data_IF_271837992434
#
_entry.id   IF_271837992434
#
_cell.length_a   1.000
_cell.length_b   1.000
_cell.length_c   1.000
_cell.angle_alpha   90.00
_cell.angle_beta   90.00
_cell.angle_gamma   90.00
#
_symmetry.space_group_name_H-M   'P 1'
#
loop_
_entity.id
_entity.type
_entity.pdbx_description
1 polymer ?
#
# COMPACT_ATOMS: atom_id res chain seq x y z
N UNK A 1 -60.69 46.28 -36.03
CA UNK A 1 -58.98 46.51 -36.10
C UNK A 1 -58.15 46.01 -34.97
N UNK A 2 -58.15 45.08 -34.50
CA UNK A 2 -57.22 44.49 -32.79
C UNK A 2 -56.18 43.77 -33.12
N UNK A 3 -55.17 44.37 -32.93
CA UNK A 3 -53.98 43.28 -33.23
C UNK A 3 -53.43 42.73 -31.94
N UNK A 4 -53.59 41.32 -31.89
CA UNK A 4 -53.14 40.81 -30.76
C UNK A 4 -51.42 40.02 -30.84
N UNK A 5 -50.99 40.68 -29.81
CA UNK A 5 -49.18 40.36 -29.87
C UNK A 5 -48.96 38.96 -28.93
N UNK A 6 -48.39 38.14 -29.84
CA UNK A 6 -47.90 36.62 -29.25
C UNK A 6 -46.98 37.01 -28.92
N UNK A 7 -46.46 36.61 -27.39
CA UNK A 7 -45.44 36.88 -26.56
C UNK A 7 -44.50 35.50 -27.07
N UNK A 8 -43.51 35.06 -27.29
CA UNK A 8 -42.40 33.73 -27.10
C UNK A 8 -42.05 33.74 -26.41
N UNK A 9 -41.95 32.68 -25.36
CA UNK A 9 -41.63 32.25 -24.49
C UNK A 9 -40.33 31.60 -24.98
N UNK A 10 -39.36 31.82 -24.37
CA UNK A 10 -38.09 30.78 -24.74
C UNK A 10 -37.70 29.80 -23.82
N UNK A 11 -38.01 28.88 -23.72
CA UNK A 11 -37.81 27.22 -23.17
C UNK A 11 -36.24 27.55 -22.83
N UNK A 12 -35.20 27.53 -21.80
CA UNK A 12 -33.87 27.31 -21.59
C UNK A 12 -33.91 25.76 -21.24
N UNK A 13 -33.43 24.90 -22.01
CA UNK A 13 -33.28 23.49 -21.97
C UNK A 13 -31.56 23.66 -21.23
N UNK A 14 -31.59 23.35 -19.84
CA UNK A 14 -30.13 22.96 -18.83
C UNK A 14 -29.80 21.80 -19.21
N UNK A 15 -28.91 20.94 -20.12
CA UNK A 15 -28.26 20.40 -19.98
C UNK A 15 -27.86 20.28 -19.25
N UNK A 16 -27.80 19.12 -17.86
CA UNK A 16 -26.31 18.95 -17.21
C UNK A 16 -25.72 17.61 -17.56
N UNK A 17 -24.56 17.87 -17.73
CA UNK A 17 -23.51 16.94 -17.88
C UNK A 17 -23.52 16.34 -17.05
N UNK A 18 -23.59 14.82 -17.12
CA UNK A 18 -23.34 13.61 -16.47
C UNK A 18 -22.62 13.42 -15.93
N UNK A 19 -22.38 13.67 -14.39
CA UNK A 19 -21.01 13.41 -13.71
C UNK A 19 -20.28 11.62 -13.84
N UNK A 20 -19.54 11.97 -14.66
CA UNK A 20 -18.66 10.60 -14.77
C UNK A 20 -18.11 10.36 -13.70
N UNK A 21 -18.48 9.07 -12.97
CA UNK A 21 -17.67 9.04 -11.66
C UNK A 21 -16.44 7.94 -11.95
N UNK A 22 -15.30 8.45 -11.57
CA UNK A 22 -14.61 7.79 -11.72
C UNK A 22 -14.41 6.16 -11.00
N UNK A 23 -14.84 5.18 -10.92
CA UNK A 23 -15.01 4.15 -10.30
C UNK A 23 -13.67 3.72 -10.92
N UNK A 24 -12.54 3.50 -9.84
CA UNK A 24 -11.45 2.83 -9.46
C UNK A 24 -11.01 1.74 -9.53
N UNK A 25 -10.99 0.73 -10.73
CA UNK A 25 -11.29 -0.01 -10.52
C UNK A 25 -10.37 -1.25 -9.98
N UNK A 26 -9.72 -1.76 -9.49
CA UNK A 26 -8.71 -2.83 -8.64
C UNK A 26 -8.51 -4.17 -9.19
N UNK A 27 -7.77 -4.29 -10.00
CA UNK A 27 -7.70 -5.87 -11.02
C UNK A 27 -6.74 -6.64 -10.26
N UNK A 28 -6.72 -7.87 -10.11
CA UNK A 28 -5.63 -9.32 -9.65
C UNK A 28 -5.09 -9.38 -10.99
N UNK A 29 -3.51 -8.70 -11.10
CA UNK A 29 -2.57 -9.23 -12.33
C UNK A 29 -2.43 -8.23 -13.64
N UNK A 30 -1.89 -8.41 -14.21
CA UNK A 30 -1.92 -7.59 -15.58
C UNK A 30 -3.50 -7.69 -16.04
N UNK A 31 -4.19 -6.43 -15.92
CA UNK A 31 -5.19 -6.37 -16.65
C UNK A 31 -6.39 -7.42 -16.02
N UNK A 32 -6.36 -7.87 -15.27
CA UNK A 32 -7.22 -8.57 -14.22
C UNK A 32 -7.47 -10.13 -14.71
N UNK A 33 -6.04 -10.61 -14.80
CA UNK A 33 -6.16 -11.95 -15.67
C UNK A 33 -6.50 -13.05 -14.12
N UNK A 34 -6.09 -12.65 -13.19
CA UNK A 34 -7.05 -13.88 -12.52
C UNK A 34 -8.43 -12.87 -11.57
N UNK A 35 -9.08 -13.83 -11.04
CA UNK A 35 -9.83 -13.83 -10.22
C UNK A 35 -9.66 -13.74 -8.36
N UNK A 36 -10.38 -12.89 -7.78
CA UNK A 36 -9.84 -13.12 -6.48
C UNK A 36 -10.40 -14.47 -5.59
N UNK A 37 -10.81 -15.32 -6.54
CA UNK A 37 -11.50 -16.48 -6.13
C UNK A 37 -9.82 -17.60 -6.35
N UNK A 38 -9.24 -17.34 -7.48
CA UNK A 38 -7.96 -17.88 -7.86
C UNK A 38 -7.04 -18.01 -7.48
N UNK A 39 -6.48 -16.71 -6.85
CA UNK A 39 -5.36 -16.12 -6.02
C UNK A 39 -5.98 -16.67 -4.06
N UNK A 40 -7.06 -16.47 -3.69
CA UNK A 40 -7.46 -17.28 -2.23
C UNK A 40 -6.69 -18.97 -2.34
N UNK A 41 -6.89 -19.52 -3.32
CA UNK A 41 -6.06 -20.74 -3.79
C UNK A 41 -4.76 -20.80 -3.71
N UNK A 42 -4.14 -19.93 -3.37
CA UNK A 42 -2.41 -19.62 -3.29
C UNK A 42 -1.81 -19.06 -1.99
N UNK A 43 -2.95 -18.09 -1.42
CA UNK A 43 -2.57 -17.09 0.03
C UNK A 43 -2.67 -18.12 1.03
N UNK A 44 -2.28 -17.42 2.12
CA UNK A 44 -2.90 -18.46 3.63
C UNK A 44 -4.19 -18.08 3.91
N UNK A 45 -4.52 -19.21 4.06
CA UNK A 45 -6.12 -19.37 3.85
C UNK A 45 -7.28 -18.32 3.87
N UNK A 46 -7.96 -17.87 2.51
CA UNK A 46 -8.62 -16.49 2.54
C UNK A 46 -10.33 -16.84 3.02
N UNK A 47 -10.63 -16.06 3.78
CA UNK A 47 -12.11 -15.70 4.10
C UNK A 47 -12.83 -14.91 3.30
N UNK A 48 -13.79 -14.90 2.76
CA UNK A 48 -14.51 -14.62 1.76
C UNK A 48 -16.20 -14.25 2.32
N UNK A 49 -16.08 -13.25 2.73
CA UNK A 49 -17.40 -12.86 3.40
C UNK A 49 -17.92 -11.84 2.29
N UNK A 50 -19.69 -11.70 2.80
CA UNK A 50 -20.47 -10.64 1.85
C UNK A 50 -19.96 -9.15 1.61
N UNK A 51 -19.01 -9.19 2.31
CA UNK A 51 -18.15 -7.23 1.56
C UNK A 51 -16.93 -7.64 2.14
N UNK A 52 -16.13 -8.27 2.26
CA UNK A 52 -14.90 -8.19 2.57
C UNK A 52 -13.70 -9.45 2.10
N UNK A 53 -12.93 -9.77 1.17
CA UNK A 53 -11.94 -10.73 1.60
C UNK A 53 -10.54 -10.34 2.55
N UNK A 54 -10.22 -11.10 3.54
CA UNK A 54 -9.23 -11.19 4.52
C UNK A 54 -8.72 -12.67 4.78
N UNK A 55 -7.79 -12.23 5.16
CA UNK A 55 -7.36 -13.64 5.92
C UNK A 55 -7.81 -14.29 6.68
N UNK A 56 -7.87 -15.74 6.87
CA UNK A 56 -8.39 -16.45 8.18
C UNK A 56 -8.14 -15.85 9.09
N UNK A 57 -8.74 -15.84 9.82
CA UNK A 57 -8.73 -15.51 11.82
C UNK A 57 -8.02 -13.89 11.78
N UNK A 58 -8.04 -12.96 10.82
CA UNK A 58 -7.91 -11.44 10.73
C UNK A 58 -9.77 -10.82 10.97
N UNK A 59 -9.79 -9.41 11.22
CA UNK A 59 -10.87 -8.57 11.23
C UNK A 59 -10.41 -7.73 10.28
N UNK A 60 -10.96 -7.26 9.41
CA UNK A 60 -10.96 -6.04 8.47
C UNK A 60 -9.74 -4.83 9.43
N UNK A 61 -10.26 -4.54 10.16
CA UNK A 61 -9.63 -3.67 11.14
C UNK A 61 -8.27 -3.83 12.00
N UNK A 62 -8.02 -4.79 11.71
CA UNK A 62 -6.22 -5.54 12.24
C UNK A 62 -5.09 -5.26 11.57
N UNK A 63 -4.55 -4.83 12.14
CA UNK A 63 -3.43 -4.67 11.83
C UNK A 63 -2.41 -5.83 11.66
N UNK A 64 -2.13 -6.37 10.24
CA UNK A 64 -1.46 -7.46 10.03
C UNK A 64 0.05 -7.30 10.67
N UNK A 65 0.46 -6.23 11.09
CA UNK A 65 1.95 -5.92 11.51
C UNK A 65 2.26 -6.66 12.57
N UNK A 66 0.94 -6.66 13.49
CA UNK A 66 1.38 -7.08 15.16
C UNK A 66 1.16 -8.95 15.10
N UNK A 67 1.25 -9.57 14.02
CA UNK A 67 0.71 -10.90 14.01
C UNK A 67 1.86 -11.73 13.33
N UNK A 68 2.62 -10.54 12.49
CA UNK A 68 3.93 -11.14 12.03
C UNK A 68 5.16 -11.66 12.53
N UNK A 69 5.71 -12.31 12.56
CA UNK A 69 7.51 -12.23 13.40
C UNK A 69 8.56 -11.20 12.50
N UNK A 70 8.95 -9.91 12.46
CA UNK A 70 10.01 -9.48 11.69
C UNK A 70 11.09 -9.42 12.08
N UNK A 71 11.74 -9.60 11.19
CA UNK A 71 13.38 -9.48 11.01
C UNK A 71 13.97 -8.11 10.15
N UNK A 72 15.10 -7.60 10.81
CA UNK A 72 15.46 -6.49 10.35
C UNK A 72 16.82 -7.22 9.23
N UNK A 73 16.98 -7.65 7.95
CA UNK A 73 17.77 -8.40 7.21
C UNK A 73 19.02 -6.99 6.79
N UNK A 74 18.77 -6.17 7.23
CA UNK A 74 19.77 -4.89 7.00
C UNK A 74 20.04 -4.34 5.35
N UNK A 75 19.97 -5.17 4.74
CA UNK A 75 19.82 -4.87 2.88
C UNK A 75 19.10 -5.89 2.20
N UNK A 76 18.86 -5.88 1.36
CA UNK A 76 18.30 -6.56 0.26
C UNK A 76 18.82 -8.09 -0.10
N UNK A 77 17.66 -8.74 0.68
CA UNK A 77 18.34 -10.34 0.90
C UNK A 77 18.31 -10.84 -0.38
N UNK A 78 19.47 -11.77 -0.40
CA UNK A 78 20.06 -12.90 -1.64
C UNK A 78 19.10 -14.21 -1.09
N UNK A 79 18.41 -14.29 -0.14
CA UNK A 79 17.88 -15.80 -0.25
C UNK A 79 16.40 -15.83 -0.32
N UNK A 80 15.74 -16.88 -0.78
CA UNK A 80 14.65 -17.16 -0.63
C UNK A 80 13.56 -17.30 0.66
N UNK A 81 12.35 -16.16 1.16
CA UNK A 81 12.00 -16.31 2.25
C UNK A 81 10.95 -17.41 2.39
N UNK A 82 11.48 -18.46 3.67
CA UNK A 82 10.26 -19.61 3.71
C UNK A 82 8.84 -18.76 4.42
N UNK A 83 8.40 -19.58 3.76
CA UNK A 83 6.34 -19.22 4.38
C UNK A 83 6.64 -18.93 6.27
N UNK A 84 5.85 -17.76 6.59
CA UNK A 84 5.82 -17.24 7.98
C UNK A 84 6.91 -16.24 8.20
N UNK A 85 7.65 -16.16 7.22
CA UNK A 85 8.96 -15.48 8.12
C UNK A 85 8.85 -13.75 7.42
N UNK A 86 8.45 -12.73 8.29
CA UNK A 86 8.23 -11.24 7.68
C UNK A 86 9.35 -10.59 7.94
N UNK A 87 10.05 -9.92 7.02
CA UNK A 87 11.46 -9.32 6.81
C UNK A 87 11.25 -7.54 6.40
N UNK A 88 12.15 -6.91 6.87
CA UNK A 88 12.12 -5.22 6.54
C UNK A 88 13.58 -5.34 6.41
N UNK A 89 13.62 -4.45 5.66
CA UNK A 89 14.92 -3.86 4.67
C UNK A 89 14.96 -2.10 3.80
N UNK A 90 15.87 -1.87 3.99
CA UNK A 90 15.98 -0.36 2.95
C UNK A 90 17.53 -0.67 2.34
N UNK A 91 17.83 0.59 1.17
CA UNK A 91 18.79 0.33 0.40
C UNK A 91 19.86 1.43 1.37
N UNK A 92 19.50 1.67 2.37
CA UNK A 92 20.31 2.61 3.33
C UNK A 92 21.10 1.18 4.53
N UNK A 93 22.44 2.02 4.18
CA UNK A 93 23.13 1.35 5.51
C UNK A 93 22.74 1.58 6.80
N UNK A 94 21.89 0.70 7.52
CA UNK A 94 21.98 0.70 8.66
C UNK A 94 22.92 1.60 9.94
N UNK A 95 22.87 2.59 10.55
CA UNK A 95 23.82 2.63 11.55
C UNK A 95 23.84 1.66 12.19
N UNK A 96 22.99 0.82 12.65
CA UNK A 96 22.37 0.28 14.16
C UNK A 96 21.64 -1.03 13.49
N UNK A 97 22.17 -2.47 14.41
CA UNK A 97 21.90 -3.78 14.45
C UNK A 97 19.87 -3.39 14.64
N UNK A 98 19.04 -3.62 13.57
CA UNK A 98 17.72 -3.53 13.62
C UNK A 98 17.07 -2.06 13.33
N UNK A 99 17.73 -1.33 13.04
CA UNK A 99 17.34 0.06 12.57
C UNK A 99 15.81 0.12 12.04
N UNK A 100 15.70 -0.59 11.34
CA UNK A 100 14.27 -1.03 10.36
C UNK A 100 13.10 -1.69 11.29
N UNK A 101 12.94 -2.22 12.20
CA UNK A 101 12.40 -2.71 13.25
C UNK A 101 10.91 -1.78 13.78
N UNK A 102 11.32 -0.74 13.90
CA UNK A 102 10.95 0.30 14.72
C UNK A 102 9.81 0.83 13.37
N UNK A 103 9.89 0.60 12.19
CA UNK A 103 9.29 1.07 11.25
C UNK A 103 7.69 0.26 11.25
N UNK A 104 7.61 -1.29 11.92
CA UNK A 104 6.88 -2.55 11.78
C UNK A 104 6.75 -3.05 13.52
N UNK A 105 6.77 -2.33 13.97
CA UNK A 105 6.45 -3.08 15.60
C UNK A 105 5.73 -2.51 16.13
N UNK A 106 4.15 -2.13 15.56
CA UNK A 106 3.17 -1.55 15.61
C UNK A 106 2.68 -0.41 16.82
N UNK A 107 3.96 0.06 17.34
CA UNK A 107 4.26 1.14 18.74
C UNK A 107 4.13 2.54 17.71
N UNK A 108 2.93 3.24 17.57
CA UNK A 108 3.09 4.56 17.42
C UNK A 108 3.80 5.43 18.04
N UNK A 109 4.33 5.10 19.27
CA UNK A 109 5.45 6.12 19.68
C UNK A 109 6.59 6.06 19.36
N UNK A 110 7.29 4.94 18.95
CA UNK A 110 8.28 4.97 18.24
C UNK A 110 8.34 5.31 16.87
N UNK A 111 9.87 5.35 16.52
CA UNK A 111 10.30 6.26 15.29
C UNK A 111 11.87 5.82 14.66
N UNK A 112 12.02 5.97 13.47
CA UNK A 112 13.17 6.10 13.32
C UNK A 112 14.26 7.35 13.46
N UNK A 113 13.76 8.19 13.92
CA UNK A 113 14.40 9.34 14.50
C UNK A 113 14.69 10.09 12.96
N UNK A 114 16.37 10.09 13.77
CA UNK A 114 17.11 10.95 12.51
C UNK A 114 17.32 10.16 11.58
N UNK A 115 17.62 8.60 11.75
CA UNK A 115 18.53 7.85 10.67
C UNK A 115 17.74 8.28 9.20
N UNK A 116 17.28 8.67 8.71
CA UNK A 116 16.63 8.89 7.47
C UNK A 116 16.05 11.04 7.40
N UNK A 117 16.89 11.28 8.19
CA UNK A 117 16.37 12.57 8.52
C UNK A 117 17.40 13.66 8.17
N UNK A 118 18.85 12.56 7.83
CA UNK A 118 19.96 14.27 8.26
C UNK A 118 20.35 14.68 7.28
N UNK A 119 20.57 16.23 7.83
CA UNK A 119 20.80 17.09 6.76
C UNK A 119 21.73 17.26 5.99
N UNK A 120 21.32 17.41 4.37
CA UNK A 120 22.29 17.79 3.36
C UNK A 120 21.88 16.00 2.91
N UNK A 121 21.09 15.38 3.65
CA UNK A 121 21.02 13.70 2.46
C UNK A 121 19.89 13.41 1.56
N UNK A 122 19.60 13.53 0.54
CA UNK A 122 18.92 13.02 -0.59
C UNK A 122 17.94 12.37 -0.42
N UNK A 123 17.10 12.44 -0.21
CA UNK A 123 15.60 11.63 0.15
C UNK A 123 15.17 10.80 -0.82
N UNK A 124 15.72 11.18 -2.30
CA UNK A 124 15.19 11.12 -3.54
C UNK A 124 15.91 9.08 -3.59
N UNK A 125 14.58 8.01 -3.74
CA UNK A 125 15.38 6.61 -4.21
C UNK A 125 15.58 6.10 -2.74
N UNK A 126 15.30 6.37 -1.85
CA UNK A 126 15.26 5.71 -0.91
C UNK A 126 13.88 4.81 -0.69
N UNK A 127 14.60 3.04 -0.46
CA UNK A 127 13.60 2.56 -0.77
C UNK A 127 13.55 1.50 0.44
N UNK A 128 12.45 1.42 0.95
CA UNK A 128 11.67 0.64 2.39
C UNK A 128 11.25 -0.85 1.31
N UNK A 129 11.14 -1.62 1.99
CA UNK A 129 10.52 -2.99 1.50
C UNK A 129 10.29 -3.86 3.16
N UNK A 130 9.07 -4.29 2.88
CA UNK A 130 8.56 -5.14 3.48
C UNK A 130 8.26 -6.32 3.04
N UNK A 131 8.45 -7.46 3.23
CA UNK A 131 8.19 -9.38 2.98
C UNK A 131 6.83 -9.70 3.87
N UNK A 132 6.61 -9.72 3.68
CA UNK A 132 4.76 -10.35 4.51
C UNK A 132 5.01 -11.63 5.23
N UNK A 133 6.66 -12.32 4.11
CA UNK A 133 6.86 -13.78 4.53
C UNK A 133 5.48 -14.57 3.81
N UNK A 134 4.75 -14.09 3.69
CA UNK A 134 2.91 -14.61 2.72
C UNK A 134 2.45 -13.93 2.02
N UNK A 135 1.70 -13.94 1.31
CA UNK A 135 0.88 -13.33 0.29
C UNK A 135 -0.41 -12.95 1.36
N UNK A 136 -1.03 -11.78 1.45
CA UNK A 136 -1.87 -11.25 1.90
C UNK A 136 -2.98 -10.30 1.51
N UNK A 137 -3.84 -10.33 1.36
CA UNK A 137 -4.67 -9.29 0.80
C UNK A 137 -4.80 -7.99 1.45
N UNK A 138 -4.46 -6.98 0.73
CA UNK A 138 -4.33 -5.24 1.65
C UNK A 138 -5.28 -4.68 0.96
N UNK A 139 -5.65 -4.17 1.46
CA UNK A 139 -6.20 -2.71 0.50
C UNK A 139 -5.80 -1.47 0.68
N UNK A 140 -4.84 -1.16 2.30
CA UNK A 140 -4.45 0.00 2.76
C UNK A 140 -3.14 -0.12 3.30
N UNK A 141 -2.33 0.85 2.93
CA UNK A 141 -1.16 1.02 3.65
C UNK A 141 -1.20 2.47 4.77
N UNK A 142 -0.31 2.60 5.90
CA UNK A 142 -0.73 3.71 6.72
C UNK A 142 1.05 4.17 6.96
N UNK A 143 1.37 5.40 6.86
CA UNK A 143 2.40 5.98 7.13
C UNK A 143 2.56 6.81 8.26
N UNK A 144 2.50 6.28 9.52
CA UNK A 144 2.57 7.09 10.82
C UNK A 144 3.84 8.50 11.03
N UNK A 145 4.02 9.60 10.45
CA UNK A 145 4.95 10.64 11.17
C UNK A 145 5.48 10.22 12.66
N UNK A 146 7.00 10.74 12.80
CA UNK A 146 6.94 10.88 13.80
C UNK A 146 6.46 11.51 15.24
N UNK A 147 6.17 11.20 16.06
CA UNK A 147 5.58 12.51 17.10
C UNK A 147 6.41 13.96 17.38
N UNK A 148 7.49 13.83 17.34
CA UNK A 148 8.93 14.62 17.67
C UNK A 148 8.72 15.69 16.36
N UNK A 149 8.20 15.34 15.22
CA UNK A 149 8.55 16.30 14.14
C UNK A 149 7.31 17.14 13.76
N UNK A 150 6.69 17.49 15.00
CA UNK A 150 5.38 18.71 14.71
C UNK A 150 4.55 18.96 13.15
N UNK A 151 4.89 17.62 12.97
CA UNK A 151 3.90 17.45 11.51
C UNK A 151 4.77 17.98 10.02
N UNK A 152 5.92 18.05 10.41
CA UNK A 152 6.71 18.12 9.15
C UNK A 152 7.59 16.92 8.61
N UNK A 153 7.36 15.84 8.96
CA UNK A 153 8.49 14.44 9.29
C UNK A 153 7.24 13.94 8.16
N UNK A 154 5.91 14.07 7.56
CA UNK A 154 5.32 13.33 6.47
C UNK A 154 6.34 12.92 5.34
N UNK A 155 5.43 11.51 4.77
CA UNK A 155 6.24 11.42 3.42
C UNK A 155 5.42 12.30 2.33
N UNK A 156 6.44 12.87 1.52
CA UNK A 156 5.89 14.25 0.53
C UNK A 156 5.75 13.35 -0.57
N UNK A 157 6.05 12.86 -0.85
CA UNK A 157 6.18 11.86 -2.21
C UNK A 157 6.50 10.30 -2.30
N UNK A 158 6.04 9.32 -2.53
CA UNK A 158 5.88 8.17 -2.63
C UNK A 158 5.79 7.38 -4.23
N UNK A 159 6.38 6.24 -4.07
CA UNK A 159 5.98 5.48 -5.17
C UNK A 159 5.71 3.61 -4.61
N UNK A 160 4.51 2.97 -4.53
CA UNK A 160 4.29 1.96 -3.88
C UNK A 160 4.58 0.97 -5.15
N UNK A 161 5.34 -0.12 -4.79
CA UNK A 161 5.73 -1.17 -5.71
C UNK A 161 5.08 -2.64 -4.80
N UNK A 162 4.09 -3.46 -5.73
CA UNK A 162 3.58 -4.57 -4.89
C UNK A 162 4.15 -5.86 -5.70
N UNK A 163 4.73 -6.95 -5.20
CA UNK A 163 4.85 -8.10 -6.45
C UNK A 163 4.03 -9.46 -5.10
N UNK A 164 3.74 -10.29 -5.91
CA UNK A 164 2.62 -11.11 -5.20
C UNK A 164 3.62 -12.45 -4.32
N UNK A 165 5.01 -12.24 -4.63
CA UNK A 165 5.73 -13.36 -4.59
C UNK A 165 6.10 -14.47 -5.61
N UNK A 166 5.45 -14.26 -6.96
CA UNK A 166 5.71 -15.37 -8.18
C UNK A 166 6.93 -14.84 -9.12
N UNK A 167 7.44 -13.43 -8.71
CA UNK A 167 8.32 -12.98 -10.07
C UNK A 167 9.46 -12.42 -9.13
N UNK A 168 10.32 -12.63 -9.79
CA UNK A 168 11.99 -12.75 -9.26
C UNK A 168 12.66 -12.74 -10.38
N UNK A 169 13.82 -11.97 -9.76
CA UNK A 169 15.16 -11.96 -11.06
C UNK A 169 15.82 -12.82 -10.96
N UNK A 170 17.35 -13.22 -11.68
CA UNK A 170 17.83 -13.89 -12.07
C UNK A 170 18.65 -14.74 -10.68
N UNK A 171 18.74 -13.10 -9.90
CA UNK A 171 19.57 -13.51 -8.40
C UNK A 171 18.41 -13.65 -7.71
N UNK A 172 17.36 -13.70 -7.77
CA UNK A 172 16.40 -14.42 -6.70
C UNK A 172 15.64 -13.27 -6.07
N UNK A 173 15.76 -11.90 -6.24
CA UNK A 173 15.37 -10.84 -5.82
C UNK A 173 13.74 -10.55 -6.18
N UNK A 174 12.91 -9.78 -5.83
CA UNK A 174 11.48 -9.76 -6.01
C UNK A 174 11.88 -8.83 -7.16
N UNK A 175 10.91 -9.33 -8.55
CA UNK A 175 10.92 -8.40 -9.49
C UNK A 175 9.91 -7.07 -9.26
N UNK A 176 10.09 -5.84 -8.88
CA UNK A 176 9.27 -4.53 -8.40
C UNK A 176 9.15 -3.61 -10.09
#
# INVERSE_FOLDING_TARGET
MSVSRLILGSLLIVVVPGVQADIDTYSIGVDGQFSWDSQGQIEAAVDFTDNYVQPSGFAPEDNIVNFLGWSDVGGTPDDLVTEGQARIWSNVAATTKDANLVMVDGDSTTSTGDLFKANGVRQTGRIFSWDLGASFPANRIVFYPSAEGGGGDFVRGYEIRVNDGQDFDREGRPNF
#
